data_IF_155216442470
#
_entry.id   IF_155216442470
#
_cell.length_a   1.000
_cell.length_b   1.000
_cell.length_c   1.000
_cell.angle_alpha   90.00
_cell.angle_beta   90.00
_cell.angle_gamma   90.00
#
_symmetry.space_group_name_H-M   'P 1'
#
loop_
_entity.id
_entity.type
_entity.pdbx_description
1 polymer ?
#
# COMPACT_ATOMS: atom_id res chain seq x y z
N UNK A 1 12.47 -42.70 23.97
CA UNK A 1 11.81 -42.33 23.03
C UNK A 1 11.06 -40.92 23.56
N UNK A 2 11.81 -39.91 23.11
CA UNK A 2 11.85 -38.46 23.47
C UNK A 2 11.70 -37.54 22.23
N UNK A 3 10.75 -37.29 21.71
CA UNK A 3 10.90 -36.30 20.83
C UNK A 3 11.52 -34.62 21.28
N UNK A 4 12.69 -34.10 21.07
CA UNK A 4 12.32 -32.89 21.51
C UNK A 4 12.30 -32.46 20.12
N UNK A 5 10.94 -32.17 19.53
CA UNK A 5 10.79 -31.01 18.56
C UNK A 5 10.80 -29.42 19.25
N UNK A 6 12.28 -29.26 18.92
CA UNK A 6 12.56 -28.14 19.09
C UNK A 6 11.70 -27.00 17.76
N UNK A 7 10.54 -26.44 18.11
CA UNK A 7 9.83 -25.66 17.26
C UNK A 7 11.12 -24.68 17.56
N UNK A 8 11.97 -24.15 16.76
CA UNK A 8 12.63 -22.89 16.61
C UNK A 8 11.57 -21.92 16.00
N UNK A 9 10.53 -21.34 17.23
CA UNK A 9 10.06 -20.07 16.99
C UNK A 9 10.87 -19.13 16.04
N UNK A 10 11.62 -18.58 15.32
CA UNK A 10 11.99 -17.53 14.70
C UNK A 10 10.77 -16.63 15.06
N UNK A 11 11.07 -15.11 14.88
CA UNK A 11 10.18 -14.49 14.93
C UNK A 11 10.26 -13.60 13.64
N UNK A 12 9.69 -14.44 12.92
CA UNK A 12 8.98 -13.98 11.29
C UNK A 12 8.08 -12.62 11.58
N UNK A 13 8.49 -12.06 11.98
CA UNK A 13 7.04 -10.59 12.13
C UNK A 13 7.86 -9.81 12.72
N UNK A 14 8.82 -9.68 11.16
CA UNK A 14 9.21 -7.97 11.15
C UNK A 14 8.78 -7.53 10.25
N UNK A 15 7.86 -7.76 8.99
CA UNK A 15 7.09 -6.91 8.16
C UNK A 15 5.80 -7.42 7.98
N UNK A 16 5.17 -7.74 9.13
CA UNK A 16 3.95 -7.29 9.42
C UNK A 16 3.04 -5.70 9.96
N UNK A 17 3.39 -5.07 10.05
CA UNK A 17 3.21 -3.56 10.39
C UNK A 17 2.96 -2.29 9.15
N UNK A 18 2.69 -2.77 7.80
CA UNK A 18 2.71 -1.64 7.49
C UNK A 18 1.72 -0.98 6.79
N UNK A 19 0.06 -1.83 6.65
CA UNK A 19 -1.07 -2.07 6.61
C UNK A 19 -1.70 -2.18 7.65
N UNK A 20 -3.04 -1.39 8.41
CA UNK A 20 -3.88 -2.09 8.55
C UNK A 20 -5.01 -3.11 7.84
N UNK A 21 -5.40 -4.27 8.77
CA UNK A 21 -6.54 -4.72 8.38
C UNK A 21 -7.73 -3.78 7.44
N UNK A 22 -7.90 -2.77 7.56
CA UNK A 22 -8.97 -1.63 7.77
C UNK A 22 -8.44 -1.25 6.11
N UNK A 23 -7.20 -1.00 5.67
CA UNK A 23 -6.50 -0.52 4.76
C UNK A 23 -6.72 -1.94 3.69
N UNK A 24 -6.53 -2.83 4.01
CA UNK A 24 -6.57 -4.18 2.91
C UNK A 24 -8.34 -4.08 2.61
N UNK A 25 -9.19 -3.94 3.79
CA UNK A 25 -10.65 -3.67 3.09
C UNK A 25 -11.07 -2.81 2.48
N UNK A 26 -10.35 -1.88 2.40
CA UNK A 26 -10.61 -0.56 1.90
C UNK A 26 -9.93 -0.86 0.31
N UNK A 27 -9.06 -1.95 0.11
CA UNK A 27 -8.25 -2.17 -1.29
C UNK A 27 -9.16 -3.61 -1.83
N UNK A 28 -9.56 -4.41 -0.76
CA UNK A 28 -11.04 -5.76 -1.47
C UNK A 28 -11.93 -4.41 -2.00
N UNK A 29 -12.53 -3.76 -1.59
CA UNK A 29 -13.65 -2.60 -2.10
C UNK A 29 -13.04 -2.05 -3.88
N UNK A 30 -11.93 -1.58 -3.27
CA UNK A 30 -11.56 -0.86 -4.33
C UNK A 30 -11.17 -1.63 -5.89
N UNK A 31 -10.74 -2.86 -5.07
CA UNK A 31 -10.18 -3.83 -6.24
C UNK A 31 -11.26 -4.58 -7.09
N UNK A 32 -12.70 -4.22 -6.19
CA UNK A 32 -13.95 -4.91 -6.93
C UNK A 32 -14.53 -4.14 -7.95
N UNK A 33 -13.76 -2.76 -8.28
CA UNK A 33 -13.91 -2.05 -9.72
C UNK A 33 -12.63 -2.64 -10.42
N UNK A 34 -13.16 -2.30 -11.95
CA UNK A 34 -12.67 -2.48 -13.04
C UNK A 34 -11.30 -1.12 -13.04
N UNK A 35 -10.52 -0.95 -12.47
CA UNK A 35 -9.76 -0.19 -12.21
C UNK A 35 -8.37 -0.49 -11.61
N UNK A 36 -7.55 -0.15 -11.37
CA UNK A 36 -5.88 -0.74 -11.34
C UNK A 36 -5.91 -0.32 -9.61
N UNK A 37 -5.14 -0.73 -8.68
CA UNK A 37 -4.89 -0.48 -7.23
C UNK A 37 -3.43 -0.27 -7.11
N UNK A 38 -2.90 0.81 -6.99
CA UNK A 38 -1.23 1.70 -7.45
C UNK A 38 -0.84 1.57 -6.12
N UNK A 39 0.15 0.66 -6.66
CA UNK A 39 1.55 1.04 -5.26
C UNK A 39 2.76 2.04 -5.29
N UNK A 40 3.12 2.80 -4.58
CA UNK A 40 4.25 3.77 -5.19
C UNK A 40 5.75 3.20 -5.20
N UNK A 41 6.42 3.88 -5.40
CA UNK A 41 8.09 3.07 -5.24
C UNK A 41 8.61 3.38 -3.95
N UNK A 42 7.86 4.15 -3.03
CA UNK A 42 8.37 4.37 -1.74
C UNK A 42 7.53 3.26 -0.54
N UNK A 43 5.98 2.86 -1.32
CA UNK A 43 5.35 1.94 -0.39
C UNK A 43 6.39 0.10 -0.57
N UNK A 44 6.18 -0.24 0.65
CA UNK A 44 6.53 -1.97 0.19
C UNK A 44 5.06 -2.53 -0.44
N UNK A 45 5.19 -3.51 -1.09
CA UNK A 45 4.19 -4.35 -1.66
C UNK A 45 4.00 -5.13 -0.43
N UNK A 46 2.76 -5.70 0.13
CA UNK A 46 2.26 -6.68 0.71
C UNK A 46 2.66 -7.92 0.10
N UNK A 47 2.95 -8.92 0.64
CA UNK A 47 3.01 -10.48 0.46
C UNK A 47 1.53 -10.46 -0.24
N UNK A 48 1.55 -11.21 -1.53
CA UNK A 48 0.24 -12.23 -2.13
C UNK A 48 -0.55 -12.75 -0.93
N UNK A 49 -0.36 -13.72 -0.21
CA UNK A 49 -1.29 -14.12 0.54
C UNK A 49 -1.94 -13.19 2.03
N UNK A 50 -1.51 -11.94 2.12
CA UNK A 50 -2.49 -11.36 2.53
C UNK A 50 -3.15 -10.74 1.49
N UNK A 51 -3.01 -10.36 0.53
CA UNK A 51 -4.26 -9.89 -0.39
C UNK A 51 -5.06 -11.03 -0.68
N UNK A 52 -4.99 -12.40 -0.79
CA UNK A 52 -6.13 -13.49 -1.08
C UNK A 52 -6.95 -13.62 0.50
N UNK A 53 -6.25 -13.50 1.69
CA UNK A 53 -6.63 -13.30 2.75
C UNK A 53 -7.93 -12.35 2.87
N UNK A 54 -7.39 -10.77 2.26
CA UNK A 54 -8.48 -10.20 2.69
C UNK A 54 -9.30 -10.04 1.05
N UNK A 55 -9.06 -10.81 0.24
CA UNK A 55 -9.77 -11.13 -0.92
C UNK A 55 -9.95 -9.43 -1.95
N UNK A 56 -8.58 -9.28 -1.92
CA UNK A 56 -7.86 -8.27 -2.91
C UNK A 56 -7.72 -8.96 -4.27
N UNK A 57 -8.07 -8.70 -5.44
CA UNK A 57 -7.58 -8.88 -6.65
C UNK A 57 -6.30 -8.81 -6.86
N UNK A 58 -5.28 -9.26 -6.54
CA UNK A 58 -3.90 -9.60 -6.93
C UNK A 58 -3.46 -9.33 -8.24
N UNK A 59 -4.51 -9.23 -9.53
CA UNK A 59 -4.49 -9.39 -10.61
C UNK A 59 -4.18 -7.96 -10.97
N UNK A 60 -5.39 -7.27 -9.91
CA UNK A 60 -5.39 -5.55 -10.22
C UNK A 60 -4.45 -5.07 -9.47
N UNK A 61 -3.66 -4.94 -8.95
CA UNK A 61 -2.41 -4.94 -8.06
C UNK A 61 -0.95 -4.30 -8.98
N UNK A 62 -0.84 -2.63 -8.73
CA UNK A 62 0.45 -2.68 -9.56
C UNK A 62 1.17 -1.72 -8.83
N UNK A 63 2.40 -2.14 -8.57
CA UNK A 63 3.44 -1.16 -7.71
C UNK A 63 4.23 -0.48 -8.95
N UNK A 64 4.06 0.52 -9.03
CA UNK A 64 4.39 2.14 -9.63
C UNK A 64 6.31 1.88 -9.88
N UNK A 65 7.02 2.07 -10.71
CA UNK A 65 8.43 1.93 -10.85
C UNK A 65 8.64 3.43 -10.36
N UNK A 66 10.06 3.52 -9.18
CA UNK A 66 10.20 4.77 -8.55
C UNK A 66 10.69 5.68 -9.97
N UNK A 67 10.26 6.99 -10.41
CA UNK A 67 10.49 8.08 -11.38
C UNK A 67 11.96 8.58 -10.60
N UNK A 68 13.02 8.49 -12.25
CA UNK A 68 14.11 9.45 -11.46
C UNK A 68 13.97 10.88 -12.03
N UNK A 69 12.40 11.38 -12.25
CA UNK A 69 12.13 12.52 -12.45
C UNK A 69 10.96 13.08 -11.97
N UNK A 70 10.03 11.99 -11.40
CA UNK A 70 8.85 12.96 -10.48
C UNK A 70 9.00 12.37 -9.35
N UNK A 71 9.17 13.02 -8.27
CA UNK A 71 9.01 12.78 -6.91
C UNK A 71 7.44 11.86 -6.51
N UNK A 72 7.04 11.14 -5.64
CA UNK A 72 6.28 10.49 -4.91
C UNK A 72 4.72 11.15 -5.36
N UNK A 73 4.47 12.73 -5.09
CA UNK A 73 3.79 13.40 -4.91
C UNK A 73 3.38 13.74 -5.93
N UNK A 74 3.78 13.73 -7.28
CA UNK A 74 3.39 13.84 -8.59
C UNK A 74 3.05 12.24 -8.92
N UNK A 75 3.64 11.49 -8.83
CA UNK A 75 3.20 10.02 -9.37
C UNK A 75 1.72 9.78 -8.05
N UNK A 76 1.50 9.80 -7.22
CA UNK A 76 0.02 10.05 -6.70
C UNK A 76 -0.78 11.01 -7.45
N UNK A 77 -0.21 12.18 -7.57
CA UNK A 77 -1.60 13.01 -8.05
C UNK A 77 -1.72 12.36 -9.63
N UNK A 78 -0.72 11.97 -10.25
CA UNK A 78 -0.62 11.31 -12.07
C UNK A 78 -1.76 9.99 -11.61
N UNK A 79 -1.63 9.26 -11.08
CA UNK A 79 -2.44 8.14 -10.30
C UNK A 79 -3.66 8.01 -10.42
N UNK A 80 -4.00 9.53 -9.36
CA UNK A 80 -5.35 9.99 -8.89
C UNK A 80 -5.88 10.64 -10.61
N UNK A 81 -5.38 11.53 -11.32
CA UNK A 81 -6.00 12.21 -11.89
C UNK A 81 -5.96 11.13 -13.60
N UNK A 82 -5.30 10.52 -13.51
CA UNK A 82 -5.39 9.31 -14.56
C UNK A 82 -6.61 8.62 -15.28
N UNK A 83 -7.37 8.88 -13.81
CA UNK A 83 -8.90 7.86 -13.29
C UNK A 83 -8.84 6.49 -13.53
N UNK A 84 -7.42 5.99 -13.61
CA UNK A 84 -7.27 4.38 -14.56
C UNK A 84 -7.08 3.41 -12.63
N UNK A 85 -7.21 4.54 -11.54
CA UNK A 85 -6.82 3.60 -10.58
C UNK A 85 -8.05 4.03 -9.74
N UNK A 86 -8.58 3.13 -9.05
CA UNK A 86 -9.39 2.89 -7.89
C UNK A 86 -8.92 3.30 -6.57
N UNK A 87 -7.60 2.75 -6.12
CA UNK A 87 -6.72 2.78 -4.65
C UNK A 87 -5.75 3.18 -5.59
N UNK A 88 -5.29 4.04 -4.73
CA UNK A 88 -3.35 4.25 -4.13
C UNK A 88 -2.92 4.27 -3.13
N UNK A 89 -1.32 3.93 -2.62
CA UNK A 89 -1.00 3.39 -1.81
C UNK A 89 0.16 4.24 -1.58
N UNK A 90 0.09 5.38 -0.97
CA UNK A 90 1.48 5.79 -1.01
C UNK A 90 2.09 5.65 0.43
N UNK A 91 3.15 6.52 0.71
CA UNK A 91 4.44 6.40 1.87
C UNK A 91 3.74 7.85 2.84
N UNK A 92 3.72 7.69 4.23
CA UNK A 92 3.30 8.47 5.10
C UNK A 92 4.70 9.51 4.93
N UNK A 93 5.26 9.68 3.93
CA UNK A 93 6.62 10.88 4.01
C UNK A 93 6.17 12.55 3.36
N UNK A 94 4.28 12.36 3.32
CA UNK A 94 4.69 13.83 2.67
C UNK A 94 3.86 14.81 3.90
N UNK A 95 4.08 16.30 3.58
CA UNK A 95 3.66 17.16 4.37
C UNK A 95 1.92 17.15 5.05
N UNK A 96 1.79 17.61 5.88
CA UNK A 96 0.12 17.23 6.47
C UNK A 96 -0.79 18.56 5.41
N UNK A 97 -0.20 19.63 4.72
CA UNK A 97 -0.85 20.12 4.16
C UNK A 97 -0.76 19.56 2.52
N UNK A 98 0.33 18.85 2.36
CA UNK A 98 0.05 17.87 0.90
C UNK A 98 -0.68 16.87 1.05
N UNK A 99 -0.92 16.07 2.01
CA UNK A 99 -1.67 14.92 2.88
C UNK A 99 -3.49 15.28 2.27
N UNK A 100 -3.40 16.36 2.64
CA UNK A 100 -4.72 17.03 2.66
C UNK A 100 -5.26 17.56 1.19
N UNK A 101 -4.18 18.23 0.37
CA UNK A 101 -4.24 18.22 -1.27
C UNK A 101 -4.65 16.97 -2.09
N UNK A 102 -3.56 16.15 -1.70
CA UNK A 102 -3.94 14.31 -2.38
C UNK A 102 -5.46 13.87 -2.21
N UNK A 103 -5.74 13.71 -0.27
CA UNK A 103 -7.46 13.65 -0.43
C UNK A 103 -8.17 14.18 -0.36
N UNK A 104 -8.08 15.50 -0.83
CA UNK A 104 -9.25 16.39 -1.85
C UNK A 104 -9.25 15.90 -3.09
N UNK A 105 -7.97 15.62 -3.95
CA UNK A 105 -8.06 15.35 -5.06
C UNK A 105 -8.26 13.69 -5.40
N UNK A 106 -8.64 12.75 -4.18
CA UNK A 106 -8.66 11.60 -4.05
C UNK A 106 -10.06 11.78 -4.63
N UNK A 107 -10.85 12.05 -3.52
CA UNK A 107 -12.29 12.14 -3.50
C UNK A 107 -13.00 12.72 -4.53
N UNK A 108 -12.38 13.70 -5.46
CA UNK A 108 -12.96 14.34 -6.40
C UNK A 108 -12.81 13.48 -7.52
N UNK A 109 -11.71 12.54 -7.33
CA UNK A 109 -11.92 11.39 -8.47
C UNK A 109 -12.27 10.13 -8.22
N UNK A 110 -12.87 10.37 -6.99
CA UNK A 110 -13.67 8.93 -6.82
C UNK A 110 -12.47 7.31 -6.87
N UNK A 111 -11.39 7.83 -6.25
CA UNK A 111 -10.40 6.83 -5.47
C UNK A 111 -10.01 7.05 -4.42
N UNK A 112 -9.31 6.01 -3.88
CA UNK A 112 -9.16 5.85 -2.43
C UNK A 112 -7.66 5.96 -2.02
N UNK A 113 -6.98 6.95 -1.53
CA UNK A 113 -6.22 7.02 -1.26
C UNK A 113 -5.54 6.54 0.24
N UNK A 114 -4.68 5.67 0.36
CA UNK A 114 -4.01 5.20 1.48
C UNK A 114 -2.82 5.30 1.71
N UNK A 115 -2.80 6.34 3.04
CA UNK A 115 -1.19 6.53 3.25
C UNK A 115 -0.70 5.21 4.17
N UNK A 116 0.49 4.37 3.93
CA UNK A 116 1.65 3.46 4.90
C UNK A 116 2.61 3.98 5.14
N UNK A 117 2.50 3.70 6.51
CA UNK A 117 3.89 4.95 7.65
C UNK A 117 5.21 3.94 7.23
N UNK A 118 5.89 4.58 6.52
CA UNK A 118 7.22 3.63 6.39
C UNK A 118 7.65 3.75 7.62
N UNK A 119 8.33 2.02 7.70
CA UNK A 119 8.72 1.44 9.06
C UNK A 119 10.32 2.37 8.68
N UNK A 120 10.50 3.39 8.85
CA UNK A 120 11.92 3.60 8.85
C UNK A 120 12.37 2.82 10.13
N UNK A 121 12.93 1.89 9.41
CA UNK A 121 13.86 0.88 10.29
C UNK A 121 15.17 1.80 11.12
N UNK A 122 14.25 1.96 12.44
CA UNK A 122 15.28 2.83 13.40
C UNK A 122 16.31 2.00 13.41
N UNK A 123 17.75 2.14 13.12
CA UNK A 123 18.68 1.84 12.84
C UNK A 123 19.63 3.26 12.73
N UNK A 124 19.90 3.64 14.19
CA UNK A 124 20.92 4.19 14.65
C UNK A 124 21.04 4.10 15.88
#
# INVERSE_FOLDING_TARGET
MHFNTTYDSTPTNLAHHLMSDSSFSLLAKASAAPKWVLFTAQTELPERDYFVKHHVECEKVVQLKPSNQHNEMEVVIRALTNGNASAVVASDNFDANAKAQLLSLAERSNCCLIFTGATKALLH
#
